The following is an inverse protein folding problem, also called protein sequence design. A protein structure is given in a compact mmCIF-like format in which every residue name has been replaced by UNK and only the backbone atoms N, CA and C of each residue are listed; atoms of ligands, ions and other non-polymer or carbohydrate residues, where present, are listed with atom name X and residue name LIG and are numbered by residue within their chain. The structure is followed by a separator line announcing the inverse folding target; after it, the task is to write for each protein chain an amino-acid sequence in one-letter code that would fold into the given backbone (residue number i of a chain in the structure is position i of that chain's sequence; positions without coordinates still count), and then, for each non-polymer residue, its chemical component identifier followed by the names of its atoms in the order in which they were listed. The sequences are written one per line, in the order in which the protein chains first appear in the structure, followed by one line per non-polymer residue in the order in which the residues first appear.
data_IF_303481597169
#
_entry.id   IF_303481597169
#
_cell.length_a   1.000
_cell.length_b   1.000
_cell.length_c   1.000
_cell.angle_alpha   90.00
_cell.angle_beta   90.00
_cell.angle_gamma   90.00
#
_symmetry.space_group_name_H-M   'P 1'
#
loop_
_entity.id
_entity.type
_entity.pdbx_description
1 polymer ?
#
# COMPACT_ATOMS: atom_id res chain seq x y z
N UNK A 1 -3.08 8.57 -28.10
CA UNK A 1 -2.83 8.81 -27.28
C UNK A 1 -1.84 7.99 -26.29
N UNK A 2 -0.66 8.24 -25.47
CA UNK A 2 0.45 6.66 -25.39
C UNK A 2 0.36 7.32 -23.77
N UNK A 3 -0.57 6.57 -23.04
CA UNK A 3 -0.30 6.95 -21.60
C UNK A 3 0.90 5.92 -21.21
N UNK A 4 1.49 6.68 -20.25
CA UNK A 4 2.96 6.23 -19.58
C UNK A 4 1.96 5.79 -18.44
N UNK A 5 2.83 4.21 -18.11
CA UNK A 5 2.66 3.86 -16.72
C UNK A 5 3.69 4.13 -15.82
N UNK A 6 3.26 4.16 -14.50
CA UNK A 6 4.12 3.96 -13.33
C UNK A 6 5.32 3.25 -12.98
N UNK A 7 6.49 3.06 -13.05
CA UNK A 7 7.23 2.13 -12.91
C UNK A 7 7.20 1.75 -11.29
N UNK A 8 6.20 2.25 -10.68
CA UNK A 8 6.52 2.33 -8.78
C UNK A 8 5.61 2.10 -8.18
N UNK A 9 4.80 1.27 -7.37
CA UNK A 9 4.29 0.97 -6.58
C UNK A 9 3.36 2.70 -5.92
N UNK A 10 1.84 2.69 -5.84
CA UNK A 10 1.24 4.09 -5.75
C UNK A 10 0.62 3.81 -4.70
N UNK A 11 0.21 4.70 -3.64
CA UNK A 11 -0.99 4.68 -2.97
C UNK A 11 -1.94 5.24 -3.70
N UNK A 12 -2.66 3.99 -4.04
CA UNK A 12 -3.80 3.73 -4.84
C UNK A 12 -5.19 4.81 -4.00
N UNK A 13 -5.67 4.31 -3.02
CA UNK A 13 -6.46 4.55 -2.24
C UNK A 13 -5.92 4.69 -0.50
N UNK A 14 -6.60 5.72 0.29
CA UNK A 14 -6.97 5.49 2.00
C UNK A 14 -8.13 5.88 2.92
N UNK A 15 -8.15 5.00 3.75
CA UNK A 15 -9.37 5.03 4.42
C UNK A 15 -8.96 4.89 5.52
N UNK A 16 -9.32 6.57 5.89
CA UNK A 16 -8.80 6.84 7.87
C UNK A 16 -9.69 7.14 8.20
N UNK A 17 -10.86 6.60 7.81
CA UNK A 17 -12.62 6.33 8.91
C UNK A 17 -13.19 5.39 8.34
N UNK A 18 -12.79 4.31 8.33
CA UNK A 18 -13.33 3.09 8.31
C UNK A 18 -14.86 2.75 9.15
N UNK A 19 -16.10 2.77 9.31
CA UNK A 19 -16.24 2.74 9.66
C UNK A 19 -17.48 1.42 9.95
N UNK A 20 -17.63 0.99 8.14
CA UNK A 20 -18.62 -0.49 7.63
C UNK A 20 -18.47 -1.04 6.23
N UNK A 21 -16.91 -0.22 5.70
CA UNK A 21 -16.60 -0.59 4.45
C UNK A 21 -15.82 -2.29 4.78
N UNK A 22 -14.67 -2.34 5.37
CA UNK A 22 -13.90 -3.27 5.32
C UNK A 22 -13.77 -3.68 6.62
N UNK A 23 -13.66 -4.87 6.69
CA UNK A 23 -13.19 -5.37 8.22
C UNK A 23 -11.64 -5.78 8.18
N UNK A 24 -10.95 -5.86 9.02
CA UNK A 24 -9.70 -6.66 9.14
C UNK A 24 -9.84 -8.15 9.69
N UNK A 25 -8.64 -8.62 10.07
CA UNK A 25 -8.65 -10.21 10.10
C UNK A 25 -8.91 -10.37 11.84
N UNK A 26 -9.82 -9.63 12.88
CA UNK A 26 -9.69 -9.46 13.80
C UNK A 26 -11.04 -8.81 13.94
N UNK A 27 -11.75 -8.83 12.98
CA UNK A 27 -13.23 -8.12 12.40
C UNK A 27 -13.71 -6.44 13.17
N UNK A 28 -12.21 -5.70 12.81
CA UNK A 28 -12.43 -4.78 13.33
C UNK A 28 -12.25 -3.82 11.53
N UNK A 29 -13.19 -2.31 11.92
CA UNK A 29 -13.38 -1.65 10.62
C UNK A 29 -11.96 -0.44 10.92
N UNK A 30 -10.67 -1.28 10.84
CA UNK A 30 -9.26 -0.25 10.84
C UNK A 30 -9.37 0.72 9.49
N UNK A 31 -8.79 1.28 9.71
CA UNK A 31 -7.93 2.12 8.84
C UNK A 31 -7.24 1.58 8.07
N UNK A 32 -7.21 1.89 6.76
CA UNK A 32 -6.25 0.99 5.69
C UNK A 32 -5.54 2.20 4.67
N UNK A 33 -4.54 1.27 4.34
CA UNK A 33 -4.26 2.32 2.91
C UNK A 33 -3.68 1.22 1.66
N UNK A 34 -4.37 1.16 0.60
CA UNK A 34 -4.02 0.41 -0.64
C UNK A 34 -2.99 0.73 -1.17
N UNK A 35 -2.02 -0.37 -2.04
CA UNK A 35 -0.66 0.13 -2.51
C UNK A 35 -1.32 -0.65 -3.97
N UNK A 36 -0.68 0.29 -4.95
CA UNK A 36 -1.23 -0.76 -6.23
C UNK A 36 0.19 -1.05 -6.77
N UNK A 37 0.39 -1.56 -7.71
CA UNK A 37 1.57 -1.78 -8.54
C UNK A 37 1.07 -2.11 -9.96
N UNK A 38 1.46 -0.56 -10.56
CA UNK A 38 0.62 0.19 -11.57
C UNK A 38 1.75 -0.70 -13.12
N UNK A 39 3.04 -1.21 -12.47
CA UNK A 39 4.15 -1.51 -13.15
C UNK A 39 3.62 -3.31 -14.16
N UNK A 40 4.49 -3.23 -14.85
CA UNK A 40 4.62 -4.88 -16.31
C UNK A 40 5.85 -5.85 -15.10
N UNK A 41 5.95 -5.13 -13.99
CA UNK A 41 7.10 -6.17 -13.63
C UNK A 41 6.33 -6.60 -11.95
N UNK A 42 6.94 -7.57 -11.25
CA UNK A 42 6.60 -7.67 -9.75
C UNK A 42 7.56 -6.81 -8.74
N UNK A 43 7.14 -6.23 -8.08
CA UNK A 43 7.85 -5.00 -7.07
C UNK A 43 7.79 -5.74 -5.73
N UNK A 44 9.47 -5.92 -5.39
CA UNK A 44 9.93 -6.19 -3.75
C UNK A 44 9.77 -4.99 -3.21
N UNK A 45 8.62 -4.93 -2.21
CA UNK A 45 8.65 -3.78 -0.90
C UNK A 45 10.27 -3.96 0.15
N UNK A 46 11.06 -4.81 0.06
CA UNK A 46 11.52 -4.99 1.18
C UNK A 46 12.66 -3.46 1.31
N UNK A 47 12.90 -3.16 2.52
CA UNK A 47 13.42 -1.83 2.51
C UNK A 47 12.12 -0.45 2.31
N UNK A 48 11.67 -0.60 2.22
CA UNK A 48 10.11 0.51 1.89
C UNK A 48 9.74 0.18 2.96
N UNK A 49 9.03 1.63 3.14
CA UNK A 49 8.77 1.99 4.69
C UNK A 49 7.45 2.93 4.13
N UNK A 50 6.75 3.17 5.24
CA UNK A 50 5.47 3.72 5.14
C UNK A 50 5.26 4.96 6.62
N UNK A 51 5.40 6.10 6.53
CA UNK A 51 5.38 7.40 7.71
C UNK A 51 4.16 8.05 7.15
N UNK A 52 3.68 8.63 8.52
CA UNK A 52 2.97 10.17 8.66
C UNK A 52 3.61 11.01 9.34
N UNK A 53 5.08 11.37 8.92
CA UNK A 53 5.54 11.80 9.92
C UNK A 53 7.23 12.71 9.33
N UNK A 54 7.53 13.23 8.69
CA UNK A 54 8.35 13.61 7.87
C UNK A 54 9.82 13.48 8.73
N UNK A 55 9.51 13.86 9.91
CA UNK A 55 11.20 13.92 10.75
C UNK A 55 11.10 12.05 11.30
N UNK A 56 10.27 11.36 10.93
CA UNK A 56 10.80 9.69 11.17
C UNK A 56 10.26 9.07 10.00
N UNK A 57 11.15 8.65 8.59
CA UNK A 57 10.65 8.02 7.43
C UNK A 57 10.68 6.58 7.54
N UNK A 58 10.75 6.45 8.72
CA UNK A 58 11.02 4.55 8.84
C UNK A 58 9.97 4.08 10.55
N UNK A 59 8.96 4.76 10.18
CA UNK A 59 8.16 4.14 11.23
C UNK A 59 7.89 3.09 11.23
N UNK A 60 7.33 1.98 9.87
CA UNK A 60 6.67 1.32 9.50
C UNK A 60 7.29 0.61 8.48
N UNK A 61 7.90 -0.42 8.67
CA UNK A 61 8.94 -1.41 7.57
C UNK A 61 8.65 -2.32 6.88
N UNK A 62 8.55 -2.56 5.41
CA UNK A 62 8.20 -3.94 5.25
C UNK A 62 8.69 -5.06 5.38
N UNK A 63 8.24 -6.45 5.32
CA UNK A 63 8.76 -7.07 5.19
C UNK A 63 9.71 -7.63 3.33
N UNK A 64 10.17 -8.71 3.03
CA UNK A 64 9.88 -9.31 1.98
C UNK A 64 8.87 -9.68 1.67
N UNK A 65 7.91 -8.43 0.45
CA UNK A 65 7.08 -8.83 0.03
C UNK A 65 7.16 -8.54 -1.55
N UNK A 66 6.54 -9.19 -2.45
CA UNK A 66 6.17 -9.07 -3.59
C UNK A 66 4.85 -8.47 -3.78
N UNK A 67 4.80 -6.90 -4.70
CA UNK A 67 2.94 -7.44 -5.56
C UNK A 67 3.06 -7.80 -6.73
N UNK A 68 2.73 -8.41 -7.60
CA UNK A 68 2.51 -8.44 -8.88
C UNK A 68 2.21 -7.71 -9.70
N UNK A 69 2.11 -7.31 -11.22
CA UNK A 69 1.92 -6.82 -11.92
C UNK A 69 -0.14 -6.62 -11.95
N UNK A 70 0.31 -5.54 -11.83
CA UNK A 70 -1.28 -5.25 -11.70
C UNK A 70 -2.53 -5.01 -10.44
N UNK A 71 -1.41 -5.97 -9.08
CA UNK A 71 -2.43 -6.34 -8.22
C UNK A 71 -1.95 -5.52 -7.45
N UNK A 72 -2.93 -5.46 -6.20
CA UNK A 72 -2.86 -4.44 -5.17
C UNK A 72 -2.62 -4.97 -3.68
N UNK A 73 -2.23 -4.54 -2.64
CA UNK A 73 -1.65 -4.58 -1.73
C UNK A 73 -2.48 -3.96 -0.60
N UNK A 74 -3.21 -4.36 0.57
CA UNK A 74 -3.77 -3.88 1.50
C UNK A 74 -3.27 -3.92 2.63
N UNK A 75 -2.61 -2.21 3.86
CA UNK A 75 -2.05 -2.54 4.95
C UNK A 75 -3.08 -1.60 5.80
N UNK A 76 -3.42 -2.55 6.76
CA UNK A 76 -4.49 -1.79 7.78
C UNK A 76 -3.39 -1.84 9.39
N UNK A 77 -4.20 -0.12 9.58
CA UNK A 77 -3.15 0.88 10.28
C UNK A 77 -3.84 0.76 11.63
#
# INVERSE_FOLDING_TARGET
MKLSVSQQPVINEFMSNNENVLQDDFGEYSDWIEIYNPSQQSINLLNWSLTDDPDDLIKWSFPYLLIEPGDFLLVFA
#
